data_IF_286198671183
#
_entry.id   IF_286198671183
#
_cell.length_a   1.000
_cell.length_b   1.000
_cell.length_c   1.000
_cell.angle_alpha   90.00
_cell.angle_beta   90.00
_cell.angle_gamma   90.00
#
_symmetry.space_group_name_H-M   'P 1'
#
loop_
_entity.id
_entity.type
_entity.pdbx_description
1 polymer ?
#
# COMPACT_ATOMS: atom_id res chain seq x y z
N UNK A 1 16.22 3.23 5.98
CA UNK A 1 16.05 2.92 4.83
C UNK A 1 14.28 2.24 4.87
N UNK A 2 13.55 2.82 5.18
CA UNK A 2 12.13 2.34 5.17
C UNK A 2 11.60 1.78 3.38
N UNK A 3 11.71 0.34 3.51
CA UNK A 3 11.42 -0.15 1.92
C UNK A 3 10.05 0.18 1.45
N UNK A 4 10.01 0.65 -0.11
CA UNK A 4 8.73 0.65 -0.44
C UNK A 4 8.38 -0.85 -0.29
N UNK A 5 7.42 -1.24 0.26
CA UNK A 5 5.98 -2.59 0.20
C UNK A 5 6.16 -3.12 -1.24
N UNK A 6 6.55 -4.05 -1.78
CA UNK A 6 5.78 -4.56 -2.97
C UNK A 6 4.71 -4.88 -3.40
N UNK A 7 4.41 -5.00 -4.79
CA UNK A 7 2.77 -5.42 -5.32
C UNK A 7 2.57 -6.58 -4.18
N UNK A 8 3.11 -7.75 -4.29
CA UNK A 8 2.92 -8.92 -3.06
C UNK A 8 2.26 -8.61 -1.95
N UNK A 9 3.32 -7.55 -1.33
CA UNK A 9 3.26 -7.21 0.28
C UNK A 9 1.50 -6.82 0.14
N UNK A 10 1.47 -5.60 -0.32
CA UNK A 10 0.12 -4.87 -0.68
C UNK A 10 -1.01 -6.16 -1.12
N UNK A 11 -1.23 -6.89 -1.88
CA UNK A 11 -2.03 -7.82 -2.56
C UNK A 11 -2.12 -9.08 -0.88
N UNK A 12 -1.18 -9.53 -0.52
CA UNK A 12 -1.10 -9.97 1.19
C UNK A 12 -1.83 -9.71 2.25
N UNK A 13 -1.64 -7.88 2.07
CA UNK A 13 -1.89 -7.22 3.51
C UNK A 13 -3.72 -7.07 2.80
N UNK A 14 -4.26 -6.96 1.60
CA UNK A 14 -5.30 -6.67 1.03
C UNK A 14 -6.53 -7.81 1.70
N UNK A 15 -5.61 -9.27 1.40
CA UNK A 15 -6.30 -10.62 1.60
C UNK A 15 -6.70 -10.69 2.99
N UNK A 16 -5.37 -10.27 4.07
CA UNK A 16 -5.33 -10.36 5.28
C UNK A 16 -6.17 -9.39 5.91
N UNK A 17 -6.99 -7.79 5.06
CA UNK A 17 -7.44 -7.10 5.69
C UNK A 17 -8.85 -6.84 5.13
N UNK A 18 -9.68 -7.58 4.38
CA UNK A 18 -10.90 -7.28 3.64
C UNK A 18 -11.75 -6.61 3.79
N UNK A 19 -11.64 -5.92 4.78
CA UNK A 19 -12.72 -4.66 5.29
C UNK A 19 -11.55 -3.21 5.46
N UNK A 20 -10.32 -3.27 5.27
CA UNK A 20 -9.50 -2.48 5.00
C UNK A 20 -8.56 -1.81 3.10
N UNK A 21 -9.58 -1.96 2.55
CA UNK A 21 -9.07 -1.85 1.11
C UNK A 21 -8.87 -0.65 0.41
N UNK A 22 -9.18 0.10 1.35
CA UNK A 22 -9.07 1.79 1.17
C UNK A 22 -7.37 2.17 1.22
N UNK A 23 -7.21 3.06 -0.08
CA UNK A 23 -5.68 3.38 -0.53
C UNK A 23 -5.47 3.91 0.84
N UNK A 24 -5.27 4.57 1.53
CA UNK A 24 -5.17 5.33 2.72
C UNK A 24 -4.66 4.23 4.27
N UNK A 25 -6.34 3.41 3.87
CA UNK A 25 -5.75 2.11 5.18
C UNK A 25 -4.45 1.30 4.50
N UNK A 26 -3.97 1.04 3.65
CA UNK A 26 -3.02 0.20 2.84
C UNK A 26 -1.68 1.53 3.05
N UNK A 27 -1.35 2.83 2.76
CA UNK A 27 -0.41 3.78 3.39
C UNK A 27 -0.59 3.76 4.80
N UNK A 28 -1.23 3.47 5.44
CA UNK A 28 -1.19 3.83 6.67
C UNK A 28 -0.42 2.50 7.37
N UNK A 29 -0.47 1.31 7.02
CA UNK A 29 -0.10 0.21 7.00
C UNK A 29 1.09 0.10 6.71
N UNK A 30 1.64 0.63 5.65
CA UNK A 30 3.30 0.37 5.60
C UNK A 30 3.83 1.97 5.41
N UNK A 31 3.09 2.65 6.55
CA UNK A 31 4.25 3.83 6.95
C UNK A 31 4.14 4.54 5.54
N UNK A 32 3.42 4.47 4.44
CA UNK A 32 3.38 5.60 3.53
C UNK A 32 2.90 6.74 3.50
N UNK A 33 3.62 7.64 3.57
CA UNK A 33 3.26 9.58 3.80
C UNK A 33 3.92 10.21 2.00
N UNK A 34 3.38 11.15 2.21
CA UNK A 34 3.62 12.29 1.30
C UNK A 34 3.89 12.04 -0.34
N UNK A 35 4.95 12.32 -0.67
CA UNK A 35 5.08 11.90 -2.44
C UNK A 35 5.15 9.72 -2.75
N UNK A 36 5.16 8.93 -1.48
CA UNK A 36 5.19 7.74 -1.91
C UNK A 36 3.78 7.25 -1.83
N UNK A 37 2.94 8.06 -1.40
CA UNK A 37 1.31 7.85 -1.92
C UNK A 37 1.42 7.80 -3.64
N UNK A 38 2.30 8.55 -4.38
CA UNK A 38 2.37 8.49 -5.64
C UNK A 38 2.45 7.35 -6.46
N UNK A 39 3.37 6.78 -6.00
CA UNK A 39 4.18 5.19 -6.00
C UNK A 39 3.16 4.29 -6.14
N UNK A 40 2.47 4.15 -4.38
CA UNK A 40 1.60 3.51 -4.24
C UNK A 40 0.29 3.52 -5.15
N UNK A 41 -0.07 5.04 -5.45
CA UNK A 41 -1.31 4.83 -6.69
C UNK A 41 -0.62 4.31 -8.41
N UNK A 42 0.98 4.54 -8.65
CA UNK A 42 0.47 4.01 -10.08
C UNK A 42 0.94 2.61 -9.95
N UNK A 43 1.52 1.77 -8.45
CA UNK A 43 1.68 0.36 -8.63
C UNK A 43 -0.13 -0.29 -8.20
N UNK A 44 -0.97 0.31 -8.03
CA UNK A 44 -2.44 -0.06 -7.73
C UNK A 44 -3.18 0.08 -9.28
N UNK A 45 -2.70 0.62 -9.75
CA UNK A 45 -3.69 1.83 -11.11
C UNK A 45 -2.86 0.44 -11.98
N UNK A 46 -1.93 -0.36 -11.69
CA UNK A 46 -1.59 -1.10 -13.42
C UNK A 46 -2.29 -2.61 -12.96
#
# INVERSE_FOLDING_TARGET
>A
MAKLPSKSDILAWITENPTQTAKRDIAKAFGIKGADRIDLKRMLKS
#
